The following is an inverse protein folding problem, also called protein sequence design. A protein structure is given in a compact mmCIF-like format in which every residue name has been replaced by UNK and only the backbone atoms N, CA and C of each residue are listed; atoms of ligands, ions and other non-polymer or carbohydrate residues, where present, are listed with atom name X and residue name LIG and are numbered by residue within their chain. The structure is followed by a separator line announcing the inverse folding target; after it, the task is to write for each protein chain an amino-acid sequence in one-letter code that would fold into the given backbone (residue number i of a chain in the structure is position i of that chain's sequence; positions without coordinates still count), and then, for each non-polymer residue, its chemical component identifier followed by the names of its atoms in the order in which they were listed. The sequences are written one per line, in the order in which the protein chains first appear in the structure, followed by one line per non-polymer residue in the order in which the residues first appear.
data_IF_581872315036
#
_entry.id   IF_581872315036
#
_cell.length_a   1.000
_cell.length_b   1.000
_cell.length_c   1.000
_cell.angle_alpha   90.00
_cell.angle_beta   90.00
_cell.angle_gamma   90.00
#
_symmetry.space_group_name_H-M   'P 1'
#
loop_
_entity.id
_entity.type
_entity.pdbx_description
1 polymer ?
#
# COMPACT_ATOMS: atom_id res chain seq x y z
N UNK A 1 -11.78 -10.81 -24.21
CA UNK A 1 -11.14 -9.14 -24.41
C UNK A 1 -11.22 -8.58 -23.38
N UNK A 2 -12.76 -8.03 -22.72
CA UNK A 2 -12.53 -7.03 -21.65
C UNK A 2 -12.27 -7.43 -20.20
N UNK A 3 -12.67 -8.75 -20.09
CA UNK A 3 -11.70 -9.74 -18.55
C UNK A 3 -10.33 -9.37 -18.67
N UNK A 4 -9.74 -9.76 -19.74
CA UNK A 4 -8.25 -9.52 -20.14
C UNK A 4 -7.76 -8.31 -19.51
N UNK A 5 -8.15 -7.58 -19.70
CA UNK A 5 -7.96 -6.08 -19.99
C UNK A 5 -8.38 -5.58 -17.97
N UNK A 6 -9.60 -5.46 -17.69
CA UNK A 6 -9.74 -5.84 -16.25
C UNK A 6 -8.77 -6.19 -15.51
N UNK A 7 -8.20 -7.64 -15.76
CA UNK A 7 -7.39 -8.02 -14.66
C UNK A 7 -6.11 -7.95 -15.40
N UNK A 8 -5.66 -7.18 -16.32
CA UNK A 8 -4.03 -6.40 -16.43
C UNK A 8 -4.38 -5.57 -15.48
N UNK A 9 -5.27 -4.51 -16.00
CA UNK A 9 -5.37 -3.03 -15.05
C UNK A 9 -5.69 -3.51 -13.43
N UNK A 10 -6.43 -4.62 -13.12
CA UNK A 10 -6.43 -4.55 -11.26
C UNK A 10 -5.16 -5.47 -10.93
N UNK A 11 -4.55 -5.95 -11.76
CA UNK A 11 -2.91 -6.63 -11.69
C UNK A 11 -1.96 -5.55 -11.39
N UNK A 12 -1.89 -4.96 -12.16
CA UNK A 12 -0.47 -4.01 -12.44
C UNK A 12 -0.89 -1.99 -12.45
N UNK A 13 -2.74 -1.90 -12.40
CA UNK A 13 -2.41 -0.32 -12.51
C UNK A 13 -3.47 -0.11 -11.31
N UNK A 14 -4.14 0.11 -11.14
CA UNK A 14 -5.25 0.08 -10.11
C UNK A 14 -5.51 -0.90 -8.71
N UNK A 15 -6.20 -1.35 -7.77
CA UNK A 15 -6.82 -2.05 -6.86
C UNK A 15 -7.42 -1.11 -5.81
N UNK A 16 -8.58 -1.52 -5.99
CA UNK A 16 -9.28 -0.75 -5.09
C UNK A 16 -9.41 -1.56 -3.54
N UNK A 17 -9.16 -0.72 -2.67
CA UNK A 17 -9.23 -1.17 -1.20
C UNK A 17 -10.24 -0.26 -0.37
N UNK A 18 -10.90 -1.17 0.53
CA UNK A 18 -12.41 0.00 1.33
C UNK A 18 -11.21 -0.52 2.83
N UNK A 19 -11.58 0.16 3.60
CA UNK A 19 -11.12 1.23 4.87
C UNK A 19 -11.53 0.38 5.60
N UNK A 20 -11.24 -0.67 6.52
CA UNK A 20 -11.52 -1.60 7.74
C UNK A 20 -11.73 -0.79 9.05
N UNK A 21 -10.91 -0.13 9.10
CA UNK A 21 -10.15 0.67 10.57
C UNK A 21 -10.45 1.64 10.55
N UNK A 22 -10.43 2.74 11.57
CA UNK A 22 -10.56 4.08 11.92
C UNK A 22 -8.94 4.55 12.00
N UNK A 23 -7.88 3.70 11.99
CA UNK A 23 -6.32 4.23 12.33
C UNK A 23 -5.88 5.38 11.99
N UNK A 24 -6.15 6.09 10.50
CA UNK A 24 -6.07 6.48 9.60
C UNK A 24 -6.63 7.95 9.72
N UNK A 25 -7.47 8.08 10.45
CA UNK A 25 -8.25 9.15 11.24
C UNK A 25 -7.65 10.40 11.32
N UNK A 26 -7.87 11.66 11.04
CA UNK A 26 -9.25 12.36 10.83
C UNK A 26 -8.70 11.76 8.64
N UNK A 27 -7.59 11.39 8.21
CA UNK A 27 -7.47 11.57 6.59
C UNK A 27 -8.18 10.28 6.07
N UNK A 28 -8.64 8.93 6.68
CA UNK A 28 -8.91 7.90 5.79
C UNK A 28 -10.66 7.72 6.70
N UNK A 29 -11.85 7.60 6.59
CA UNK A 29 -12.49 7.48 7.46
C UNK A 29 -12.95 5.69 7.32
N UNK A 30 -14.00 5.00 7.87
CA UNK A 30 -14.15 4.02 8.29
C UNK A 30 -15.18 3.63 6.98
N UNK A 31 -14.93 2.44 5.85
CA UNK A 31 -15.85 2.42 4.65
C UNK A 31 -15.64 3.17 3.39
N UNK A 32 -14.67 3.95 3.41
CA UNK A 32 -13.81 4.73 2.55
C UNK A 32 -13.43 3.68 1.31
N UNK A 33 -13.62 3.76 -0.07
CA UNK A 33 -12.80 3.53 -1.15
C UNK A 33 -11.60 4.04 -1.39
N UNK A 34 -10.25 3.75 -1.38
CA UNK A 34 -8.95 4.37 -1.86
C UNK A 34 -8.76 3.44 -2.93
N UNK A 35 -8.25 4.03 -4.26
CA UNK A 35 -7.48 3.22 -5.01
C UNK A 35 -5.96 3.70 -5.11
N UNK A 36 -5.29 2.54 -4.69
CA UNK A 36 -3.86 2.28 -4.59
C UNK A 36 -3.36 2.07 -5.80
N UNK A 37 -2.71 2.90 -5.90
CA UNK A 37 -1.42 3.03 -7.27
C UNK A 37 -0.53 2.11 -7.15
N UNK A 38 -0.67 0.54 -7.64
CA UNK A 38 0.59 -0.41 -7.48
C UNK A 38 2.01 -0.42 -8.30
N UNK A 39 2.04 0.76 -9.21
CA UNK A 39 3.20 0.79 -9.73
C UNK A 39 3.92 1.66 -9.11
N UNK A 40 3.23 2.94 -8.35
CA UNK A 40 4.67 3.51 -7.66
C UNK A 40 5.33 3.13 -6.90
N UNK A 41 5.43 1.72 -6.27
CA UNK A 41 6.69 0.89 -5.51
C UNK A 41 7.07 -0.10 -6.17
N UNK A 42 6.79 -0.13 -6.88
CA UNK A 42 7.15 -1.55 -7.91
C UNK A 42 5.97 -2.67 -7.93
N UNK A 43 5.53 -3.27 -9.09
CA UNK A 43 5.03 -4.12 -9.59
C UNK A 43 5.49 -5.42 -9.13
N UNK A 44 4.56 -6.33 -8.28
CA UNK A 44 4.59 -7.20 -7.42
C UNK A 44 3.76 -8.27 -8.75
N UNK A 45 4.61 -9.51 -9.18
CA UNK A 45 3.72 -10.28 -9.81
C UNK A 45 2.75 -10.99 -8.66
N UNK A 46 1.46 -11.10 -9.62
CA UNK A 46 0.38 -11.57 -8.36
C UNK A 46 0.14 -12.72 -7.56
N UNK A 47 1.34 -13.81 -8.49
CA UNK A 47 1.14 -15.10 -8.31
C UNK A 47 2.55 -15.39 -7.73
N UNK A 48 3.78 -15.22 -8.11
CA UNK A 48 5.47 -15.11 -7.46
C UNK A 48 5.17 -14.36 -6.11
N UNK A 49 4.85 -13.19 -6.38
CA UNK A 49 5.16 -12.60 -4.80
C UNK A 49 6.48 -11.73 -4.86
N UNK A 50 6.87 -11.99 -6.25
CA UNK A 50 8.63 -11.23 -6.14
C UNK A 50 8.29 -9.73 -6.89
N UNK A 51 9.17 -8.29 -6.37
CA UNK A 51 9.12 -7.47 -6.73
C UNK A 51 10.33 -7.38 -8.30
N UNK A 52 9.70 -7.55 -9.02
CA UNK A 52 10.31 -7.34 -10.25
C UNK A 52 10.79 -5.78 -10.78
N UNK A 53 10.49 -4.81 -10.68
CA UNK A 53 10.45 -3.33 -11.06
C UNK A 53 10.72 -2.67 -9.33
N UNK A 54 11.91 -2.08 -8.86
CA UNK A 54 11.89 -1.35 -8.12
C UNK A 54 11.62 0.30 -9.46
N UNK A 55 10.46 0.80 -8.42
CA UNK A 55 9.83 2.22 -9.62
C UNK A 55 10.61 3.68 -8.94
N UNK A 56 9.99 3.57 -7.62
CA UNK A 56 10.36 4.53 -6.93
C UNK A 56 10.32 4.42 -5.22
N UNK A 57 11.16 4.96 -4.49
CA UNK A 57 11.40 4.91 -2.90
C UNK A 57 9.97 5.46 -2.41
N UNK A 58 9.99 5.11 -1.12
CA UNK A 58 8.87 5.52 -0.68
C UNK A 58 9.32 7.02 0.33
N UNK A 59 8.27 7.88 -0.04
CA UNK A 59 8.96 9.39 0.50
C UNK A 59 8.57 9.73 2.15
N UNK A 60 8.51 10.57 2.55
CA UNK A 60 8.00 11.13 4.44
C UNK A 60 6.82 11.34 3.66
N UNK A 61 5.57 11.05 4.84
CA UNK A 61 4.35 11.73 4.71
C UNK A 61 3.66 10.68 3.48
N UNK A 62 4.02 9.34 3.08
CA UNK A 62 3.43 8.74 1.99
C UNK A 62 2.03 8.06 2.82
N UNK A 63 1.26 7.56 2.20
CA UNK A 63 0.50 6.71 2.46
C UNK A 63 0.30 5.30 1.74
N UNK A 64 1.05 4.38 2.85
CA UNK A 64 1.42 3.08 2.09
C UNK A 64 0.36 1.77 2.73
N UNK A 65 0.52 0.99 1.13
CA UNK A 65 -0.46 -0.21 1.61
C UNK A 65 1.09 -1.05 1.62
N UNK A 66 0.86 -2.34 2.78
CA UNK A 66 1.85 -3.26 2.75
C UNK A 66 1.06 -4.70 3.33
N UNK A 67 1.82 -5.89 3.46
CA UNK A 67 1.46 -6.71 3.60
C UNK A 67 2.30 -6.85 5.25
N UNK A 68 0.90 -6.92 6.27
CA UNK A 68 1.93 -7.43 7.69
C UNK A 68 2.72 -8.44 8.03
N UNK A 69 3.92 -7.99 8.65
CA UNK A 69 5.03 -8.38 8.45
C UNK A 69 5.07 -9.76 9.17
N UNK A 70 4.19 -10.32 9.98
CA UNK A 70 3.63 -11.41 11.31
C UNK A 70 2.52 -12.13 10.55
N UNK A 71 1.53 -11.87 9.56
CA UNK A 71 0.71 -12.20 8.75
C UNK A 71 -0.09 -11.63 7.39
N UNK A 72 1.15 -12.24 6.81
CA UNK A 72 1.07 -11.52 4.98
C UNK A 72 -0.11 -11.65 4.82
N UNK A 73 -1.51 -12.07 4.84
CA UNK A 73 -2.38 -12.29 4.07
C UNK A 73 -3.36 -10.84 4.59
N UNK A 74 -3.00 -10.27 5.15
CA UNK A 74 -3.22 -8.92 5.86
C UNK A 74 -2.85 -7.78 5.01
N UNK A 75 -3.38 -7.07 4.28
CA UNK A 75 -2.64 -5.55 4.58
C UNK A 75 -3.11 -4.38 4.96
N UNK A 76 -2.13 -3.82 5.65
CA UNK A 76 -2.25 -2.73 6.39
C UNK A 76 -2.06 -1.35 5.41
N UNK A 77 -2.78 0.07 5.68
CA UNK A 77 -2.33 1.15 5.16
C UNK A 77 -2.42 1.91 6.42
N UNK A 78 -0.63 2.73 5.99
CA UNK A 78 -0.20 3.22 6.96
C UNK A 78 0.47 4.68 6.32
N UNK A 79 0.96 5.40 7.13
CA UNK A 79 1.79 6.90 6.79
C UNK A 79 3.08 6.54 6.89
N UNK A 80 3.74 6.72 5.89
CA UNK A 80 5.39 6.53 5.81
C UNK A 80 6.32 7.53 6.96
N UNK A 81 6.76 7.59 8.11
CA UNK A 81 7.14 8.28 8.77
C UNK A 81 8.46 8.43 9.07
N UNK A 82 8.90 7.50 9.00
CA UNK A 82 10.63 7.39 9.09
C UNK A 82 11.30 6.31 7.48
N UNK A 83 12.07 6.89 7.05
CA UNK A 83 12.66 5.87 5.70
C UNK A 83 14.64 5.81 6.10
N UNK A 84 15.04 4.60 5.26
CA UNK A 84 16.56 4.17 6.08
C UNK A 84 17.07 5.05 6.03
N UNK A 85 17.78 4.87 7.35
CA UNK A 85 19.07 5.52 8.04
C UNK A 85 18.11 6.91 8.84
N UNK A 86 17.21 7.30 8.94
CA UNK A 86 16.23 7.86 9.91
C UNK A 86 16.36 7.29 11.49
N UNK A 87 16.71 8.11 12.46
CA UNK A 87 16.37 8.20 13.73
C UNK A 87 15.00 8.70 14.33
N UNK A 88 14.26 7.67 14.48
CA UNK A 88 12.88 8.69 15.20
C UNK A 88 12.53 8.21 16.75
N UNK A 89 11.65 9.09 17.45
CA UNK A 89 11.90 9.00 18.86
C UNK A 89 10.15 9.38 18.84
N UNK A 90 9.73 8.56 19.64
CA UNK A 90 7.93 9.02 19.72
C UNK A 90 8.32 9.27 21.23
N UNK A 91 7.08 10.07 21.99
CA UNK A 91 7.44 10.89 22.68
C UNK A 91 5.50 10.95 23.19
N UNK A 92 5.20 11.12 24.46
CA UNK A 92 4.09 11.53 24.95
C UNK A 92 2.90 9.85 24.71
N UNK A 93 2.71 9.27 25.58
CA UNK A 93 1.77 8.17 25.49
C UNK A 93 0.83 8.31 26.20
#
# INVERSE_FOLDING_TARGET
PVLLVVLVVRSFVVEPFQIPSGSMKPTLEIGDFILVNKFAYGLRLPVVHNRFLEVDDPERGDVMVFRFPEEPSVNFIKRVVGLPGDRIRYEGK
#
